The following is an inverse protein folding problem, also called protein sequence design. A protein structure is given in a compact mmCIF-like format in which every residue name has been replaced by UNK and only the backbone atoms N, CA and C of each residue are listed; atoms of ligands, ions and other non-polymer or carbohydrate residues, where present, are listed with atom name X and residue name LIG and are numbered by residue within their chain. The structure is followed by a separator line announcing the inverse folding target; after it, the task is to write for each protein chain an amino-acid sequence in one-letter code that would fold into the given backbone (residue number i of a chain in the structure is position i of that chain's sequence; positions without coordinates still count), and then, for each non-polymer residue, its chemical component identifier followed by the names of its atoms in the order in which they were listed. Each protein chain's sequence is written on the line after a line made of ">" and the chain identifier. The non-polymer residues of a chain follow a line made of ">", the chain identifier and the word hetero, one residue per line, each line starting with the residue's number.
data_IF_016765922323
#
_entry.id   IF_016765922323
#
_cell.length_a   1.000
_cell.length_b   1.000
_cell.length_c   1.000
_cell.angle_alpha   90.00
_cell.angle_beta   90.00
_cell.angle_gamma   90.00
#
_symmetry.space_group_name_H-M   'P 1'
#
loop_
_entity.id
_entity.type
_entity.pdbx_description
1 polymer ?
#
# COMPACT_ATOMS: atom_id res chain seq x y z
N UNK A 1 24.92 -5.89 -5.33
CA UNK A 1 23.84 -5.14 -4.17
C UNK A 1 22.46 -4.82 -5.31
N UNK A 2 21.59 -5.37 -4.74
CA UNK A 2 20.03 -4.79 -5.42
C UNK A 2 19.52 -4.13 -4.82
N UNK A 3 19.00 -2.84 -4.87
CA UNK A 3 18.29 -1.87 -3.88
C UNK A 3 17.10 -1.71 -4.78
N UNK A 4 16.01 -1.47 -3.81
CA UNK A 4 14.70 -0.96 -4.63
C UNK A 4 14.04 -0.18 -3.06
N UNK A 5 13.28 1.05 -3.62
CA UNK A 5 12.59 1.82 -2.94
C UNK A 5 11.60 1.31 -2.90
N UNK A 6 10.37 1.69 -1.97
CA UNK A 6 9.18 1.71 -1.08
C UNK A 6 9.06 3.12 -1.35
N UNK A 7 7.64 3.59 -1.62
CA UNK A 7 7.25 4.76 -1.50
C UNK A 7 6.02 4.85 -0.75
N UNK A 8 5.81 4.11 0.27
CA UNK A 8 4.78 3.98 1.43
C UNK A 8 3.24 4.86 1.50
N UNK A 9 2.31 4.87 0.97
CA UNK A 9 1.32 6.00 1.08
C UNK A 9 0.46 5.36 2.30
N UNK A 10 0.09 5.94 3.07
CA UNK A 10 -1.29 5.35 4.28
C UNK A 10 -1.89 6.59 4.89
N UNK A 11 -2.67 6.16 5.22
CA UNK A 11 -4.60 6.80 5.35
C UNK A 11 -4.68 7.43 7.34
N UNK A 12 -3.33 8.12 7.28
CA UNK A 12 -3.02 8.97 8.17
C UNK A 12 -1.60 10.07 8.41
N UNK A 13 -2.08 11.54 8.89
CA UNK A 13 -1.23 12.41 8.69
C UNK A 13 -1.61 13.03 10.02
N UNK A 14 -1.91 12.72 10.82
CA UNK A 14 -2.46 13.76 12.14
C UNK A 14 -2.35 13.16 13.68
N UNK A 15 -2.10 12.00 13.89
CA UNK A 15 -1.68 11.41 15.16
C UNK A 15 0.03 10.73 14.61
N UNK A 16 0.56 11.74 15.40
CA UNK A 16 1.84 11.01 15.44
C UNK A 16 2.48 9.89 15.79
N UNK A 17 1.35 9.70 17.13
CA UNK A 17 1.67 8.29 17.62
C UNK A 17 1.56 6.79 16.64
N UNK A 18 0.64 7.21 16.15
CA UNK A 18 0.18 6.02 14.98
C UNK A 18 1.50 6.21 13.97
N UNK A 19 1.51 6.94 13.49
CA UNK A 19 2.56 7.48 12.40
C UNK A 19 3.76 6.85 12.94
N UNK A 20 4.27 6.77 13.96
CA UNK A 20 5.16 6.24 14.55
C UNK A 20 5.29 4.79 14.48
N UNK A 21 4.24 4.18 15.36
CA UNK A 21 3.85 2.70 15.10
C UNK A 21 4.22 2.21 13.64
N UNK A 22 3.98 2.60 12.97
CA UNK A 22 3.62 2.04 10.96
C UNK A 22 5.53 2.52 11.47
N UNK A 23 5.74 3.14 11.24
CA UNK A 23 7.92 3.62 11.36
C UNK A 23 8.42 2.93 11.47
N UNK A 24 7.97 2.69 12.85
CA UNK A 24 8.86 1.59 13.87
C UNK A 24 8.73 0.56 13.37
N UNK A 25 7.63 -0.71 12.77
CA UNK A 25 7.56 -1.64 12.44
C UNK A 25 8.16 -1.66 11.20
N UNK A 26 8.27 -0.81 10.05
CA UNK A 26 9.39 -0.59 8.13
C UNK A 26 10.33 -0.70 9.50
N UNK A 27 11.29 0.74 9.91
CA UNK A 27 12.56 0.32 10.65
C UNK A 27 13.28 -0.48 11.52
N UNK A 28 12.19 -1.59 11.67
CA UNK A 28 12.34 -2.69 12.19
C UNK A 28 13.18 -3.53 11.70
N UNK A 29 12.89 -3.69 10.24
CA UNK A 29 13.50 -4.91 9.73
C UNK A 29 15.04 -4.64 9.18
N UNK A 30 16.03 -5.09 9.56
CA UNK A 30 17.25 -5.62 9.02
C UNK A 30 17.52 -5.38 7.73
N UNK A 31 18.32 -3.86 6.99
CA UNK A 31 18.92 -3.76 5.87
C UNK A 31 18.12 -2.72 5.51
N UNK A 32 16.98 -2.38 6.36
CA UNK A 32 16.40 -1.02 5.92
C UNK A 32 17.13 0.16 6.64
N UNK A 33 16.46 1.38 5.16
CA UNK A 33 17.11 2.60 5.91
C UNK A 33 15.85 3.23 5.10
N UNK A 34 14.89 4.42 6.55
CA UNK A 34 13.91 5.50 5.97
C UNK A 34 14.80 6.16 5.65
N UNK A 35 14.60 7.03 4.75
CA UNK A 35 14.64 8.37 3.68
C UNK A 35 13.82 9.18 4.04
N UNK A 36 12.64 9.08 4.44
CA UNK A 36 11.82 10.33 4.64
C UNK A 36 10.30 10.02 5.14
N UNK A 37 9.74 10.43 5.95
CA UNK A 37 8.51 10.49 6.80
C UNK A 37 7.74 11.77 6.12
N UNK A 38 6.83 11.62 5.69
CA UNK A 38 6.54 13.44 5.53
C UNK A 38 4.82 12.81 5.22
N UNK A 39 4.58 13.71 6.77
CA UNK A 39 2.93 13.65 6.93
C UNK A 39 2.76 14.60 6.98
N UNK A 40 1.31 15.06 6.19
CA UNK A 40 -0.01 16.12 5.59
C UNK A 40 -1.58 15.77 6.84
N UNK A 41 -1.31 16.69 7.63
CA UNK A 41 -2.48 16.91 8.33
C UNK A 41 -3.56 17.25 7.65
N UNK A 42 -3.46 17.94 6.51
CA UNK A 42 -4.81 18.33 5.45
C UNK A 42 -5.58 17.31 4.85
N UNK A 43 -4.33 16.63 4.24
CA UNK A 43 -4.60 15.48 3.57
C UNK A 43 -4.63 14.15 4.59
N UNK A 44 -4.78 14.01 5.62
CA UNK A 44 -4.56 12.97 6.86
C UNK A 44 -3.85 11.70 5.86
N UNK A 45 -2.61 12.15 5.44
CA UNK A 45 -1.70 10.74 4.84
C UNK A 45 -0.18 11.39 4.82
N UNK A 46 0.49 9.79 5.22
CA UNK A 46 1.73 10.26 5.33
C UNK A 46 2.48 9.38 4.17
N UNK A 47 3.69 9.72 3.45
CA UNK A 47 4.09 8.92 2.67
C UNK A 47 5.57 8.76 3.63
N UNK A 48 6.04 7.47 3.85
CA UNK A 48 7.29 7.20 4.09
C UNK A 48 8.19 6.28 2.88
N UNK A 49 8.98 7.24 2.80
CA UNK A 49 10.28 6.40 1.42
C UNK A 49 10.99 5.37 2.28
N UNK A 50 11.15 4.52 2.06
CA UNK A 50 12.63 3.61 2.15
C UNK A 50 12.83 2.71 1.58
N UNK A 51 14.55 2.80 1.67
CA UNK A 51 15.03 1.74 0.42
C UNK A 51 15.67 0.49 1.38
N UNK A 52 16.07 -0.40 0.35
CA UNK A 52 17.01 -2.09 1.10
C UNK A 52 17.17 -2.64 -0.02
N UNK A 53 17.87 -4.06 0.17
CA UNK A 53 17.73 -4.89 -0.63
C UNK A 53 15.87 -5.40 -1.14
N UNK A 54 16.19 -6.47 -1.83
CA UNK A 54 14.51 -6.71 -2.34
C UNK A 54 13.81 -7.61 -1.34
N UNK A 55 14.20 -8.66 -0.42
CA UNK A 55 13.77 -9.47 0.70
C UNK A 55 13.39 -8.77 1.78
N UNK A 56 14.33 -7.43 2.18
CA UNK A 56 13.97 -6.60 3.22
C UNK A 56 12.97 -5.56 3.22
N UNK A 57 13.01 -5.07 1.52
CA UNK A 57 11.74 -3.98 1.64
C UNK A 57 10.80 -4.84 1.32
N UNK A 58 10.57 -6.00 1.07
CA UNK A 58 9.17 -6.74 1.08
C UNK A 58 8.99 -6.73 2.28
N UNK A 59 9.37 -7.43 3.50
CA UNK A 59 9.08 -7.62 4.38
C UNK A 59 8.77 -6.01 5.13
N UNK A 60 9.52 -4.98 5.27
CA UNK A 60 8.92 -3.77 5.62
C UNK A 60 7.79 -3.20 5.11
N UNK A 61 7.55 -3.39 3.89
CA UNK A 61 6.32 -3.09 3.40
C UNK A 61 5.36 -4.11 3.74
N UNK A 62 5.19 -5.32 3.84
CA UNK A 62 4.43 -6.35 4.74
C UNK A 62 3.57 -5.47 6.00
N UNK A 63 5.26 -5.57 6.54
CA UNK A 63 5.22 -5.07 8.27
C UNK A 63 4.17 -3.60 8.55
N UNK A 64 4.37 -2.83 7.41
CA UNK A 64 3.95 -0.77 7.11
C UNK A 64 2.91 -1.43 7.04
N UNK A 65 1.68 -2.15 6.09
CA UNK A 65 0.63 -2.65 5.42
C UNK A 65 0.00 -3.00 6.58
N UNK A 66 0.18 -4.01 7.65
CA UNK A 66 -0.46 -4.64 8.33
C UNK A 66 -0.33 -4.34 9.78
N UNK A 67 0.47 -2.95 9.96
CA UNK A 67 0.47 -1.81 11.25
C UNK A 67 -0.45 -1.16 10.97
N UNK A 68 -0.31 -0.67 9.23
CA UNK A 68 -1.29 0.62 9.43
C UNK A 68 -2.67 -0.03 9.63
N UNK A 69 -2.74 -1.21 8.80
CA UNK A 69 -4.65 -1.81 8.81
C UNK A 69 -4.63 -2.37 10.37
N UNK A 70 -3.62 -2.37 11.67
CA UNK A 70 -4.02 -2.42 12.84
C UNK A 70 -4.33 -0.78 13.63
N UNK A 71 -3.66 -0.31 12.76
CA UNK A 71 -4.27 1.66 14.13
C UNK A 71 -4.57 2.16 13.52
N UNK A 72 -5.11 2.06 12.01
CA UNK A 72 -6.20 2.68 11.23
C UNK A 72 -7.53 2.61 10.58
N UNK A 73 -8.13 2.88 11.39
CA UNK A 73 -9.51 2.67 11.07
C UNK A 73 -10.17 3.96 10.04
N UNK A 74 -10.47 2.97 8.83
CA UNK A 74 -10.62 3.72 7.65
C UNK A 74 -12.17 4.08 7.73
N UNK A 75 -13.16 3.25 8.61
CA UNK A 75 -14.18 4.06 8.56
C UNK A 75 -15.19 5.44 9.42
N UNK A 76 -13.37 5.78 9.91
CA UNK A 76 -12.99 6.76 10.55
C UNK A 76 -12.50 7.85 10.06
N UNK A 77 -12.20 7.37 8.82
CA UNK A 77 -10.95 8.55 8.18
C UNK A 77 -11.76 9.82 7.37
N UNK A 78 -11.16 10.72 7.17
CA UNK A 78 -11.86 11.86 6.58
C UNK A 78 -10.52 12.46 6.30
N UNK A 79 -10.27 13.37 5.08
CA UNK A 79 -9.13 14.00 4.34
C UNK A 79 -9.42 14.42 3.23
N UNK A 80 -8.23 15.56 2.29
CA UNK A 80 -8.63 16.36 1.40
C UNK A 80 -8.29 15.51 0.33
N UNK A 81 -7.57 14.46 0.31
CA UNK A 81 -6.54 13.97 -0.74
C UNK A 81 -7.54 12.28 -0.93
N UNK A 82 -7.68 11.08 -1.83
CA UNK A 82 -8.24 10.95 -2.32
C UNK A 82 -7.65 9.23 -2.32
N UNK A 83 -8.41 8.71 -1.45
CA UNK A 83 -7.80 7.33 -0.95
C UNK A 83 -8.53 6.16 -0.84
N UNK A 84 -8.00 4.51 -0.80
CA UNK A 84 -9.07 3.67 -0.75
C UNK A 84 -8.93 2.73 0.55
N UNK A 85 -7.68 2.80 1.27
CA UNK A 85 -7.15 2.09 2.21
C UNK A 85 -6.20 2.52 3.60
N UNK A 86 -6.20 1.52 4.26
CA UNK A 86 -5.12 2.58 5.81
C UNK A 86 -3.87 2.36 4.82
N UNK A 87 -3.11 1.47 4.20
CA UNK A 87 -2.41 1.58 2.97
C UNK A 87 -3.21 1.68 2.08
N UNK A 88 -2.99 3.29 1.23
CA UNK A 88 -3.26 3.44 -0.02
C UNK A 88 -2.65 2.82 -1.34
N UNK A 89 -1.48 2.91 -1.27
CA UNK A 89 -0.53 2.66 -2.02
C UNK A 89 0.60 2.59 -1.60
N UNK A 90 1.14 1.45 -1.98
CA UNK A 90 2.65 1.05 -2.13
C UNK A 90 3.24 0.56 -3.32
N UNK A 91 3.84 1.41 -3.68
CA UNK A 91 4.61 1.25 -5.32
C UNK A 91 6.23 0.83 -4.90
N UNK A 92 7.06 0.17 -5.68
CA UNK A 92 8.32 -0.24 -5.32
C UNK A 92 8.77 0.15 -6.76
N UNK A 93 10.42 0.84 -6.50
CA UNK A 93 11.11 1.36 -7.47
C UNK A 93 12.31 0.55 -7.47
N UNK A 94 12.79 0.43 -8.82
CA UNK A 94 14.16 -0.07 -9.06
C UNK A 94 15.10 0.96 -8.28
N UNK A 95 16.23 0.74 -7.58
CA UNK A 95 17.43 1.98 -7.46
C UNK A 95 18.30 1.40 -8.12
N UNK A 96 18.95 0.45 -7.86
CA UNK A 96 20.36 -0.21 -8.26
C UNK A 96 20.34 -1.52 -8.18
N UNK A 97 20.75 -2.20 -9.73
CA UNK A 97 21.15 -3.52 -10.22
C UNK A 97 19.87 -4.57 -10.10
N UNK A 98 18.52 -3.81 -10.52
CA UNK A 98 17.15 -4.36 -10.29
C UNK A 98 16.46 -3.61 -11.69
N UNK A 99 15.88 -4.91 -12.20
CA UNK A 99 14.92 -4.24 -13.39
C UNK A 99 12.92 -4.00 -12.71
N UNK A 100 12.43 -3.98 -13.83
CA UNK A 100 11.22 -3.50 -13.65
C UNK A 100 10.63 -4.71 -13.47
N UNK A 101 10.67 -5.73 -14.25
CA UNK A 101 10.25 -6.77 -14.39
C UNK A 101 10.91 -7.73 -12.52
N UNK A 102 11.68 -7.67 -12.11
CA UNK A 102 11.97 -7.81 -10.54
C UNK A 102 11.03 -7.31 -9.76
N UNK A 103 10.78 -5.60 -10.08
CA UNK A 103 10.04 -4.88 -8.96
C UNK A 103 8.22 -5.36 -9.54
N UNK A 104 7.60 -5.77 -10.50
CA UNK A 104 6.97 -6.60 -10.76
C UNK A 104 7.03 -7.58 -10.18
N UNK A 105 7.56 -8.53 -10.20
CA UNK A 105 7.54 -9.67 -9.51
C UNK A 105 7.57 -9.34 -7.62
N UNK A 106 8.33 -8.66 -7.45
CA UNK A 106 7.90 -8.25 -5.72
C UNK A 106 6.65 -7.32 -5.41
N UNK A 107 6.25 -7.04 -6.63
CA UNK A 107 5.11 -6.44 -6.34
C UNK A 107 4.02 -7.52 -5.98
N UNK A 108 4.02 -8.59 -6.86
CA UNK A 108 3.02 -9.88 -6.64
C UNK A 108 2.82 -10.93 -5.58
N UNK A 109 4.38 -10.57 -5.46
CA UNK A 109 4.61 -11.38 -4.36
C UNK A 109 4.28 -10.93 -2.61
N UNK A 110 4.38 -9.39 -2.55
CA UNK A 110 4.04 -8.81 -1.65
C UNK A 110 2.42 -8.83 -1.70
N UNK A 111 2.06 -8.49 -2.75
CA UNK A 111 0.35 -8.35 -3.08
C UNK A 111 -0.54 -9.74 -2.35
N UNK A 112 -0.11 -10.87 -3.10
CA UNK A 112 -0.32 -11.63 -3.11
C UNK A 112 -0.06 -12.34 -1.10
N UNK A 113 0.96 -12.04 -0.77
CA UNK A 113 0.47 -12.17 0.99
C UNK A 113 0.03 -11.50 1.65
N UNK A 114 -0.26 -10.13 1.60
CA UNK A 114 -0.94 -8.99 1.88
C UNK A 114 -2.58 -9.35 1.66
N UNK A 115 -2.93 -9.99 0.94
CA UNK A 115 -4.47 -10.49 0.25
C UNK A 115 -4.81 -11.76 1.04
N UNK A 116 -3.88 -12.77 1.48
CA UNK A 116 -3.87 -13.79 1.89
C UNK A 116 -3.94 -14.23 3.76
N UNK A 117 -2.87 -13.29 3.71
CA UNK A 117 -2.35 -13.05 5.14
C UNK A 117 -3.30 -11.69 6.37
N UNK A 118 -4.12 -11.20 5.60
CA UNK A 118 -4.52 -9.66 6.36
C UNK A 118 -5.85 -9.76 5.43
N UNK A 119 -6.21 -10.47 4.43
CA UNK A 119 -7.52 -10.14 3.70
C UNK A 119 -7.87 -9.32 3.46
N UNK A 120 -6.87 -7.82 2.82
CA UNK A 120 -6.88 -6.89 2.24
C UNK A 120 -6.68 -7.00 0.86
N UNK A 121 -8.10 -6.52 -0.10
CA UNK A 121 -7.98 -6.76 -1.60
C UNK A 121 -6.64 -5.68 -1.73
N UNK A 122 -6.12 -6.41 -2.96
CA UNK A 122 -5.08 -5.66 -3.58
C UNK A 122 -5.41 -5.59 -5.31
N UNK A 123 -4.81 -4.29 -5.83
CA UNK A 123 -5.02 -4.16 -7.29
C UNK A 123 -3.69 -3.56 -7.58
N UNK A 124 -3.30 -3.81 -8.67
CA UNK A 124 -2.01 -4.15 -9.14
C UNK A 124 -2.27 -2.96 -10.12
N UNK A 125 -0.87 -2.00 -10.37
CA UNK A 125 -1.22 -0.99 -10.95
C UNK A 125 0.13 -0.54 -11.85
N UNK A 126 0.28 0.54 -12.75
CA UNK A 126 1.08 1.16 -13.57
C UNK A 126 1.89 -0.59 -14.55
N UNK A 127 3.17 -0.22 -14.11
CA UNK A 127 3.66 -1.25 -14.98
C UNK A 127 3.43 -2.94 -15.06
N UNK A 128 2.63 -2.99 -12.98
CA UNK A 128 2.60 -4.21 -12.86
C UNK A 128 1.11 -4.25 -13.09
N UNK A 129 0.39 -3.71 -13.51
CA UNK A 129 -0.98 -3.89 -13.70
C UNK A 129 -1.34 -5.57 -14.45
N UNK A 130 -2.36 -5.94 -14.32
CA UNK A 130 -2.85 -7.21 -15.05
C UNK A 130 -4.17 -7.19 -16.03
N UNK A 131 -4.85 -6.10 -15.65
CA UNK A 131 -5.73 -5.13 -16.71
C UNK A 131 -5.45 -4.03 -17.29
N UNK A 132 -5.85 -3.53 -18.34
CA UNK A 132 -5.32 -2.24 -18.44
C UNK A 132 -5.86 -0.97 -18.19
N UNK A 133 -7.58 -1.64 -17.73
CA UNK A 133 -7.89 -0.63 -16.98
C UNK A 133 -7.62 0.33 -15.80
N UNK A 134 -6.44 -0.81 -15.05
CA UNK A 134 -5.63 -0.84 -13.87
C UNK A 134 -4.22 0.29 -13.83
N UNK A 135 -4.11 0.55 -15.22
CA UNK A 135 -2.95 0.94 -15.35
C UNK A 135 -2.71 2.41 -14.57
N UNK A 136 -3.73 3.23 -14.79
CA UNK A 136 -3.25 4.67 -13.88
C UNK A 136 -4.61 4.19 -12.34
N UNK A 137 -3.71 5.05 -11.66
CA UNK A 137 -4.25 4.71 -10.41
C UNK A 137 -5.19 5.55 -10.06
N UNK A 138 -5.61 6.44 -10.77
CA UNK A 138 -6.96 7.28 -10.65
C UNK A 138 -8.51 6.63 -11.08
N UNK A 139 -8.10 5.82 -12.18
CA UNK A 139 -9.45 4.64 -12.51
C UNK A 139 -9.44 3.51 -11.36
N UNK A 140 -8.29 3.26 -10.60
CA UNK A 140 -8.68 2.17 -9.52
C UNK A 140 -9.42 2.92 -8.22
N UNK A 141 -8.94 4.29 -8.04
CA UNK A 141 -9.14 5.05 -7.05
C UNK A 141 -10.84 5.48 -7.00
N UNK A 142 -11.67 5.46 -8.42
CA UNK A 142 -12.56 5.71 -8.69
C UNK A 142 -13.55 5.54 -7.18
N UNK A 143 -14.57 6.25 -6.75
CA UNK A 143 -15.32 5.89 -5.85
C UNK A 143 -15.11 6.26 -4.26
N UNK A 144 -13.09 6.05 -4.38
CA UNK A 144 -12.74 6.00 -2.90
C UNK A 144 -12.85 5.01 -2.27
N UNK A 145 -12.56 5.06 -0.79
CA UNK A 145 -12.88 3.88 0.33
C UNK A 145 -14.41 4.19 0.11
N UNK A 146 -15.48 4.92 -0.19
CA UNK A 146 -16.96 5.31 0.47
C UNK A 146 -17.66 4.17 -0.71
N UNK A 147 -17.06 4.25 -2.22
CA UNK A 147 -17.73 3.61 -2.58
C UNK A 147 -17.14 2.15 -3.43
N UNK A 148 -16.11 1.68 -2.24
CA UNK A 148 -15.40 0.02 -2.72
C UNK A 148 -15.88 -1.03 -2.21
N UNK A 149 -17.35 -0.71 -1.23
CA UNK A 149 -18.22 -2.04 -1.08
C UNK A 149 -18.93 -2.58 -2.41
N UNK A 150 -19.43 -1.48 -2.96
CA UNK A 150 -20.01 -1.59 -4.47
C UNK A 150 -19.47 -2.15 -5.69
N UNK A 151 -18.19 -1.63 -5.41
CA UNK A 151 -17.09 -1.79 -6.53
C UNK A 151 -16.73 -3.15 -6.41
N UNK A 152 -16.18 -3.52 -5.31
CA UNK A 152 -15.86 -5.12 -4.56
C UNK A 152 -16.72 -5.90 -5.54
N UNK A 153 -18.35 -5.88 -5.37
CA UNK A 153 -19.18 -6.65 -6.21
C UNK A 153 -18.98 -6.84 -7.34
N UNK A 154 -18.77 -5.75 -8.19
CA UNK A 154 -18.34 -5.99 -9.89
C UNK A 154 -17.39 -6.70 -10.69
N UNK A 155 -17.53 -7.82 -11.11
CA UNK A 155 -16.90 -8.84 -11.55
C UNK A 155 -15.51 -8.33 -11.88
N UNK A 156 -15.78 -6.88 -12.70
CA UNK A 156 -14.63 -6.40 -13.28
C UNK A 156 -13.52 -5.76 -12.37
N UNK A 157 -14.15 -5.49 -11.17
CA UNK A 157 -13.57 -5.18 -9.91
C UNK A 157 -12.53 -5.87 -9.43
N UNK A 158 -13.03 -7.52 -9.42
CA UNK A 158 -12.23 -8.43 -8.67
C UNK A 158 -10.77 -8.08 -8.50
N UNK A 159 -10.42 -8.19 -6.82
CA UNK A 159 -8.91 -7.98 -6.91
C UNK A 159 -8.06 -9.01 -7.40
N UNK A 160 -6.44 -8.35 -7.58
CA UNK A 160 -6.12 -9.25 -8.14
C UNK A 160 -5.20 -10.06 -7.10
N UNK A 161 -5.34 -10.08 -5.59
CA UNK A 161 -4.96 -10.59 -4.26
C UNK A 161 -5.91 -10.15 -3.34
N UNK A 162 -6.34 -11.34 -2.43
CA UNK A 162 -7.01 -10.67 -1.84
C UNK A 162 -8.93 -11.30 -2.09
N UNK A 163 -9.46 -11.03 -0.40
CA UNK A 163 -11.06 -11.54 -1.25
C UNK A 163 -11.33 -10.25 -1.81
N UNK A 164 -12.87 -10.53 -2.56
CA UNK A 164 -13.46 -10.01 -3.01
C UNK A 164 -14.29 -9.52 -2.23
N UNK A 165 -14.09 -9.44 -0.54
CA UNK A 165 -15.31 -8.57 0.67
C UNK A 165 -14.54 -7.29 0.73
N UNK A 166 -15.34 -6.64 1.26
CA UNK A 166 -15.49 -5.40 1.77
C UNK A 166 -14.87 -5.47 3.36
N UNK A 167 -13.66 -5.15 3.44
CA UNK A 167 -12.68 -4.61 4.41
C UNK A 167 -12.97 -3.04 5.35
N UNK A 168 -13.55 -2.96 5.99
CA UNK A 168 -14.38 -1.68 6.37
C UNK A 168 -13.39 -0.40 7.31
N UNK A 169 -12.28 -2.03 7.92
CA UNK A 169 -11.16 -1.69 8.40
C UNK A 169 -10.35 -0.44 8.10
N UNK A 170 -9.68 -1.37 7.44
CA UNK A 170 -8.19 -1.69 5.81
C UNK A 170 -8.62 -0.42 4.93
N UNK A 171 -9.80 -0.86 4.01
CA UNK A 171 -9.89 -1.11 2.47
C UNK A 171 -9.04 -1.70 1.56
N UNK A 172 -8.99 -1.16 0.41
CA UNK A 172 -7.80 -1.83 -0.28
C UNK A 172 -6.65 -1.24 -0.24
N UNK A 173 -5.61 -1.68 -0.95
CA UNK A 173 -4.30 -1.16 -1.29
C UNK A 173 -3.94 -1.71 -2.98
N UNK A 174 -3.46 -0.49 -3.37
CA UNK A 174 -2.68 -0.58 -4.77
C UNK A 174 -1.38 -0.78 -4.61
N UNK A 175 -0.47 -1.71 -5.45
CA UNK A 175 0.51 -1.92 -5.60
C UNK A 175 1.15 -1.80 -6.81
#
# INVERSE_FOLDING_TARGET
>A
MKLVECVHNFSEGRNLGKIKTITDAISGVDGITILDVDPGADTNRTVVTFVGEPDAVSEAAFLGIKTAAEVIDMSKHKGAHARMGATDVCPFIPIANMSDDECIELSKIVGKRVGEELGIPIFLYEKSAQKSDRIKLPTIRKGEYEGLAEKLKDENWKPDYGPSKFNAGAGATVM
#
